data_IF_523495421904
#
_entry.id   IF_523495421904
#
_cell.length_a   1.000
_cell.length_b   1.000
_cell.length_c   1.000
_cell.angle_alpha   90.00
_cell.angle_beta   90.00
_cell.angle_gamma   90.00
#
_symmetry.space_group_name_H-M   'P 1'
#
loop_
_entity.id
_entity.type
_entity.pdbx_description
1 polymer ?
#
# COMPACT_ATOMS: atom_id res chain seq x y z
N UNK A 1 70.57 -47.83 42.83
CA UNK A 1 69.97 -46.78 43.72
C UNK A 1 69.25 -45.99 42.66
N UNK A 2 68.62 -45.89 43.12
CA UNK A 2 67.50 -44.78 42.14
C UNK A 2 67.44 -43.72 40.91
N UNK A 3 66.24 -43.45 39.89
CA UNK A 3 65.38 -43.78 40.38
C UNK A 3 65.00 -42.67 39.13
N UNK A 4 63.58 -43.69 39.16
CA UNK A 4 62.60 -43.33 37.52
C UNK A 4 62.26 -41.98 37.76
N UNK A 5 62.30 -40.46 36.65
CA UNK A 5 61.14 -39.87 36.35
C UNK A 5 60.71 -39.45 34.93
N UNK A 6 60.30 -40.78 34.62
CA UNK A 6 58.92 -40.26 32.84
C UNK A 6 58.73 -38.29 32.94
N UNK A 7 58.64 -37.78 32.31
CA UNK A 7 58.17 -36.88 31.61
C UNK A 7 57.57 -36.98 30.60
N UNK A 8 55.97 -36.73 30.63
CA UNK A 8 54.87 -36.75 30.20
C UNK A 8 55.23 -35.74 28.91
N UNK A 9 54.23 -36.26 27.66
CA UNK A 9 54.28 -35.02 26.95
C UNK A 9 52.68 -34.28 27.11
N UNK A 10 52.64 -32.82 27.62
CA UNK A 10 51.67 -32.05 27.52
C UNK A 10 51.24 -32.06 25.83
N UNK A 11 50.45 -32.44 25.58
CA UNK A 11 49.74 -32.44 24.49
C UNK A 11 49.14 -30.79 25.04
N UNK A 12 49.67 -29.46 23.84
CA UNK A 12 49.11 -28.00 23.73
C UNK A 12 47.66 -28.40 23.21
N UNK A 13 46.85 -28.25 23.29
CA UNK A 13 45.64 -27.76 22.31
C UNK A 13 45.55 -26.59 22.42
N UNK A 14 45.98 -26.70 20.97
CA UNK A 14 46.04 -24.67 20.47
C UNK A 14 44.44 -24.95 20.22
N UNK A 15 43.86 -23.88 21.31
CA UNK A 15 42.14 -23.54 20.81
C UNK A 15 42.58 -22.49 19.42
N UNK A 16 42.41 -22.64 18.29
CA UNK A 16 42.44 -21.55 17.50
C UNK A 16 40.64 -20.80 17.80
N UNK A 17 41.45 -19.28 17.91
CA UNK A 17 40.95 -18.43 18.34
C UNK A 17 40.19 -17.94 17.39
N UNK A 18 38.71 -18.36 17.35
CA UNK A 18 38.12 -17.82 16.25
C UNK A 18 37.50 -16.20 16.54
N UNK A 19 38.62 -15.89 15.58
CA UNK A 19 38.49 -14.15 15.23
C UNK A 19 36.66 -13.76 15.46
N UNK A 20 36.88 -13.38 16.56
CA UNK A 20 34.85 -12.64 16.56
C UNK A 20 35.30 -11.37 15.96
N UNK A 21 35.05 -11.78 14.73
CA UNK A 21 35.03 -9.96 13.52
C UNK A 21 34.37 -9.58 14.17
N UNK A 22 34.20 -8.07 15.07
CA UNK A 22 33.29 -7.07 15.80
C UNK A 22 32.33 -6.77 14.31
N UNK A 23 31.28 -6.81 14.31
CA UNK A 23 30.19 -6.15 13.12
C UNK A 23 30.59 -4.50 13.93
N UNK A 24 31.54 -3.84 12.96
CA UNK A 24 31.49 -2.54 13.35
C UNK A 24 29.94 -2.14 12.46
N UNK A 25 29.43 -1.36 13.71
CA UNK A 25 27.71 -1.11 13.89
C UNK A 25 28.11 0.12 12.50
N UNK A 26 27.84 0.26 11.55
CA UNK A 26 27.53 0.88 10.33
C UNK A 26 26.89 2.60 11.09
N UNK A 27 28.04 3.82 10.39
CA UNK A 27 27.47 4.98 11.67
C UNK A 27 26.01 5.19 10.72
N UNK A 28 25.28 5.89 11.69
CA UNK A 28 24.00 6.09 11.39
C UNK A 28 23.73 6.80 9.98
N UNK A 29 23.08 6.45 8.86
CA UNK A 29 22.81 7.51 7.52
C UNK A 29 22.96 8.69 7.96
N UNK A 30 23.49 9.43 7.39
CA UNK A 30 23.31 11.35 7.03
C UNK A 30 23.28 11.94 6.05
N UNK A 31 21.97 12.63 5.61
CA UNK A 31 22.36 13.49 4.91
C UNK A 31 22.39 14.59 4.56
N UNK A 32 23.33 15.08 4.10
CA UNK A 32 24.14 16.15 3.76
C UNK A 32 23.97 17.31 2.66
N UNK A 33 23.80 18.52 3.60
CA UNK A 33 23.12 19.33 2.63
C UNK A 33 23.74 20.79 2.52
N UNK A 34 23.69 21.51 1.87
CA UNK A 34 24.59 22.07 0.93
C UNK A 34 23.35 23.50 0.83
N UNK A 35 23.36 25.07 1.31
CA UNK A 35 22.70 25.93 0.96
C UNK A 35 23.21 26.64 -0.20
N UNK A 36 22.86 26.93 -1.07
CA UNK A 36 23.34 27.70 -2.31
C UNK A 36 23.08 29.10 -2.28
N UNK A 37 22.26 29.62 -1.48
CA UNK A 37 21.78 30.84 -1.26
C UNK A 37 21.37 30.92 0.04
N UNK A 38 21.20 32.12 0.84
CA UNK A 38 20.34 32.41 2.60
C UNK A 38 19.59 32.25 2.52
N UNK A 39 18.59 32.39 1.44
CA UNK A 39 17.02 32.37 1.44
C UNK A 39 16.64 30.66 1.48
N UNK A 40 17.56 29.20 1.15
CA UNK A 40 17.29 28.41 1.27
C UNK A 40 17.15 27.63 2.67
N UNK A 41 16.17 26.97 2.63
CA UNK A 41 15.89 26.56 4.32
C UNK A 41 16.05 25.06 4.13
N UNK A 42 16.62 24.82 5.79
CA UNK A 42 17.33 23.38 5.42
C UNK A 42 15.53 22.37 6.08
N UNK A 43 15.56 21.37 5.59
CA UNK A 43 14.51 20.57 5.63
C UNK A 43 14.57 19.96 7.02
N UNK A 44 13.59 20.19 7.11
CA UNK A 44 13.10 19.66 8.82
C UNK A 44 11.54 18.23 8.69
N UNK A 45 12.02 17.35 9.98
CA UNK A 45 10.97 16.44 10.45
C UNK A 45 9.74 17.38 10.69
N UNK A 46 8.26 16.60 10.07
CA UNK A 46 7.24 17.17 10.66
C UNK A 46 6.77 16.32 12.18
N UNK A 47 7.06 15.65 12.72
CA UNK A 47 7.29 14.77 14.19
C UNK A 47 8.50 13.84 13.77
N UNK A 48 8.70 13.29 15.09
CA UNK A 48 10.09 12.22 15.22
C UNK A 48 9.94 11.03 14.25
N UNK A 49 8.98 10.54 13.95
CA UNK A 49 8.93 9.05 12.93
C UNK A 49 8.39 9.76 11.88
N UNK A 50 8.57 10.83 11.44
CA UNK A 50 8.04 11.51 10.27
C UNK A 50 8.91 10.71 8.90
N UNK A 51 8.33 10.32 8.12
CA UNK A 51 9.38 9.19 6.95
C UNK A 51 9.86 10.28 6.31
N UNK A 52 9.67 11.90 5.92
CA UNK A 52 9.62 12.73 5.33
C UNK A 52 10.29 13.97 5.76
N UNK A 53 11.21 14.81 5.14
CA UNK A 53 11.86 15.81 5.53
C UNK A 53 11.06 16.54 4.67
N UNK A 54 10.56 17.93 5.20
CA UNK A 54 9.77 18.67 4.55
C UNK A 54 10.46 20.01 3.65
N UNK A 55 10.54 19.94 2.55
CA UNK A 55 11.24 20.79 1.38
C UNK A 55 10.18 22.25 1.31
N UNK A 56 11.16 23.11 1.23
CA UNK A 56 10.71 24.72 1.31
C UNK A 56 11.33 25.29 0.02
N UNK A 57 10.14 26.42 -0.80
CA UNK A 57 10.18 26.93 -1.78
C UNK A 57 11.71 28.21 -1.29
N UNK A 58 12.07 28.40 -1.92
CA UNK A 58 13.45 29.07 -2.22
C UNK A 58 13.06 30.62 -3.26
N UNK A 59 11.71 30.78 -3.67
CA UNK A 59 11.47 31.77 -4.42
C UNK A 59 9.89 31.44 -4.70
N UNK A 60 9.18 32.86 -4.93
CA UNK A 60 7.62 33.10 -5.11
C UNK A 60 7.28 32.15 -6.44
N UNK A 61 6.46 31.72 -6.90
CA UNK A 61 5.97 31.08 -8.33
C UNK A 61 4.32 31.02 -8.30
N UNK A 62 4.03 30.55 -9.04
CA UNK A 62 2.84 30.40 -9.37
C UNK A 62 2.71 28.99 -10.04
N UNK A 63 1.68 28.17 -9.79
CA UNK A 63 1.49 26.74 -10.53
C UNK A 63 0.60 26.74 -11.21
N UNK A 64 0.34 27.10 -12.70
CA UNK A 64 -0.61 27.12 -13.48
C UNK A 64 -1.80 26.01 -12.97
N UNK A 65 -3.39 26.79 -12.92
CA UNK A 65 -4.26 25.44 -13.52
C UNK A 65 -4.34 24.57 -14.23
N UNK A 66 -4.66 23.02 -13.86
CA UNK A 66 -4.05 22.02 -15.08
C UNK A 66 -2.98 22.25 -15.70
N UNK A 67 -1.90 22.67 -15.06
CA UNK A 67 -0.16 22.63 -15.50
C UNK A 67 0.57 22.19 -14.71
N UNK A 68 2.09 22.62 -14.64
CA UNK A 68 2.88 22.19 -14.12
C UNK A 68 3.90 23.71 -13.80
N UNK A 69 4.42 23.47 -12.82
CA UNK A 69 6.31 24.00 -12.09
C UNK A 69 7.05 23.82 -12.18
N UNK A 70 8.41 24.26 -11.86
CA UNK A 70 9.40 23.94 -11.24
C UNK A 70 10.01 25.05 -10.05
N UNK A 71 9.61 24.61 -8.68
CA UNK A 71 9.83 25.04 -7.39
C UNK A 71 11.63 24.71 -7.11
N UNK A 72 12.20 25.50 -6.90
CA UNK A 72 13.53 25.37 -6.84
C UNK A 72 13.73 25.66 -5.16
N UNK A 73 14.53 24.86 -4.62
CA UNK A 73 14.65 24.78 -3.05
C UNK A 73 16.07 25.44 -2.61
N UNK A 74 16.81 25.56 -3.73
CA UNK A 74 18.37 26.11 -3.38
C UNK A 74 19.05 25.21 -2.22
N UNK A 75 18.90 23.80 -2.28
CA UNK A 75 19.41 23.03 -1.56
C UNK A 75 20.24 22.12 -2.40
N UNK A 76 21.27 21.65 -2.18
CA UNK A 76 22.85 20.58 -2.97
C UNK A 76 22.58 19.59 -1.89
N UNK A 77 22.34 18.09 -2.29
CA UNK A 77 22.43 17.36 -1.35
C UNK A 77 23.09 16.41 -1.79
N UNK A 78 23.58 15.38 -0.46
CA UNK A 78 24.57 14.25 -0.60
C UNK A 78 23.76 13.30 -0.02
N UNK A 79 22.93 12.24 -0.64
CA UNK A 79 22.09 11.49 0.05
C UNK A 79 23.04 9.72 0.32
N UNK A 80 22.92 9.43 1.75
CA UNK A 80 24.09 8.33 2.00
C UNK A 80 23.50 7.17 0.72
N UNK A 81 24.68 6.32 0.49
CA UNK A 81 25.04 5.13 -0.01
C UNK A 81 23.86 4.17 0.29
N UNK A 82 23.33 3.11 -0.59
CA UNK A 82 22.03 2.28 -0.45
C UNK A 82 20.97 3.14 -0.55
N UNK A 83 21.13 4.61 -0.33
CA UNK A 83 19.07 5.62 -0.41
C UNK A 83 19.94 5.85 -2.43
N UNK A 84 18.76 6.15 -2.29
CA UNK A 84 17.77 7.34 -3.03
C UNK A 84 17.04 8.15 -2.25
N UNK A 85 16.90 9.88 -2.68
CA UNK A 85 16.18 10.95 -1.98
C UNK A 85 14.81 11.20 -3.09
N UNK A 86 13.55 10.48 -2.64
CA UNK A 86 12.50 10.57 -3.55
C UNK A 86 11.68 11.96 -3.03
N UNK A 87 11.50 12.73 -3.82
CA UNK A 87 10.54 14.30 -3.68
C UNK A 87 8.77 13.77 -3.57
N UNK A 88 8.71 13.60 -2.38
CA UNK A 88 6.76 13.00 -2.16
C UNK A 88 6.03 14.16 -2.19
N UNK A 89 4.58 14.19 -2.61
CA UNK A 89 3.63 15.21 -2.41
C UNK A 89 3.42 15.06 -0.69
N UNK A 90 2.85 16.20 -0.13
CA UNK A 90 2.59 16.78 0.68
C UNK A 90 0.90 16.57 0.72
N UNK A 91 0.08 15.59 1.57
CA UNK A 91 -1.10 14.65 1.63
C UNK A 91 -2.03 16.46 1.86
N UNK A 92 -1.72 17.05 2.74
CA UNK A 92 -2.60 18.20 3.11
C UNK A 92 -2.80 19.39 1.51
N UNK A 93 -1.55 19.29 0.65
CA UNK A 93 -1.73 19.90 -0.41
C UNK A 93 -1.96 19.29 -1.85
N UNK A 94 -2.51 17.71 -1.74
CA UNK A 94 -2.87 16.86 -2.01
C UNK A 94 -3.91 16.99 -2.50
N UNK A 95 -5.00 16.97 -0.90
CA UNK A 95 -6.26 16.93 -1.11
C UNK A 95 -6.86 18.32 -0.63
N UNK A 96 -6.31 19.67 -0.72
CA UNK A 96 -6.44 20.74 -0.36
C UNK A 96 -6.65 21.28 -1.20
N UNK A 97 -5.59 21.56 -2.35
CA UNK A 97 -5.41 22.36 -3.47
C UNK A 97 -4.95 21.33 -4.84
N UNK A 98 -5.32 20.15 -4.76
CA UNK A 98 -5.15 18.95 -5.60
C UNK A 98 -3.43 19.11 -6.45
N UNK A 99 -2.70 19.72 -5.67
CA UNK A 99 -1.45 19.27 -5.99
C UNK A 99 -0.73 18.04 -5.69
N UNK A 100 0.10 17.66 -6.72
CA UNK A 100 0.79 16.61 -6.72
C UNK A 100 2.34 16.55 -6.95
N UNK A 101 3.44 15.89 -6.81
CA UNK A 101 4.93 15.97 -7.66
C UNK A 101 5.03 15.05 -8.39
N UNK A 102 5.79 15.31 -9.34
CA UNK A 102 6.07 14.79 -10.63
C UNK A 102 7.80 14.14 -10.41
N UNK A 103 8.12 13.04 -11.24
CA UNK A 103 9.61 12.78 -11.20
C UNK A 103 10.38 12.28 -9.94
N UNK A 104 11.01 13.20 -8.97
CA UNK A 104 10.88 12.73 -7.85
C UNK A 104 12.14 12.18 -7.69
N UNK A 105 12.92 11.27 -8.64
CA UNK A 105 14.07 10.96 -8.09
C UNK A 105 15.29 11.67 -7.99
N UNK A 106 15.87 11.53 -6.96
CA UNK A 106 16.75 12.59 -7.00
C UNK A 106 18.25 11.49 -6.25
N UNK A 107 18.92 11.74 -7.69
CA UNK A 107 20.34 10.26 -7.34
C UNK A 107 21.31 10.58 -6.41
N UNK A 108 21.87 9.65 -5.43
CA UNK A 108 22.48 10.08 -4.85
C UNK A 108 24.06 10.24 -5.18
N UNK A 109 24.39 10.33 -6.11
CA UNK A 109 25.10 11.28 -6.77
C UNK A 109 25.04 13.14 -7.27
N UNK A 110 23.54 12.79 -7.29
CA UNK A 110 23.18 14.26 -8.10
C UNK A 110 23.91 15.20 -7.22
N UNK A 111 24.52 16.75 -7.36
CA UNK A 111 24.88 17.64 -6.57
C UNK A 111 24.63 19.08 -7.11
N UNK A 112 23.62 18.56 -8.07
CA UNK A 112 22.78 20.19 -8.86
C UNK A 112 21.76 21.10 -7.22
N UNK A 113 20.87 21.62 -8.05
CA UNK A 113 19.63 22.63 -7.34
C UNK A 113 18.38 20.92 -7.07
N UNK A 114 18.22 21.12 -5.90
CA UNK A 114 16.97 20.40 -5.85
C UNK A 114 15.66 20.76 -6.46
N UNK A 115 15.23 20.25 -7.13
CA UNK A 115 14.23 20.52 -7.81
C UNK A 115 12.76 19.96 -7.13
N UNK A 116 11.69 20.87 -7.09
CA UNK A 116 10.23 19.65 -6.97
C UNK A 116 9.50 20.21 -7.96
N UNK A 117 8.89 19.57 -8.82
CA UNK A 117 8.21 19.60 -9.72
C UNK A 117 6.83 19.53 -9.67
N UNK A 118 5.72 20.08 -9.18
CA UNK A 118 4.56 20.27 -9.06
C UNK A 118 3.44 20.51 -10.23
N UNK A 119 2.23 19.22 -9.85
CA UNK A 119 1.22 19.19 -10.75
C UNK A 119 0.27 19.90 -10.05
N UNK A 120 -0.42 20.58 -10.89
CA UNK A 120 -1.81 20.89 -10.70
C UNK A 120 -2.53 20.47 -11.34
N UNK A 121 -3.72 19.51 -10.54
CA UNK A 121 -5.08 19.36 -11.26
C UNK A 121 -6.08 19.57 -10.99
N UNK A 122 -6.18 20.92 -10.49
CA UNK A 122 -7.07 21.43 -9.96
C UNK A 122 -7.42 22.53 -11.34
N UNK A 123 -8.69 23.51 -11.30
CA UNK A 123 -9.06 24.32 -12.09
C UNK A 123 -8.49 26.27 -11.50
N UNK A 124 -7.76 26.20 -10.10
CA UNK A 124 -7.24 27.46 -9.81
C UNK A 124 -5.58 27.03 -9.77
N UNK A 125 -4.98 28.29 -10.65
CA UNK A 125 -3.86 28.51 -9.65
C UNK A 125 -2.94 28.29 -8.53
N UNK A 126 -2.22 27.74 -8.34
CA UNK A 126 -1.42 28.10 -6.79
C UNK A 126 -0.36 28.49 -6.89
N UNK A 127 -0.39 29.67 -5.97
CA UNK A 127 0.64 30.69 -5.95
C UNK A 127 1.33 29.75 -4.81
N UNK A 128 2.70 29.61 -4.74
CA UNK A 128 3.60 29.39 -4.03
C UNK A 128 4.52 30.31 -3.01
N UNK A 129 4.46 30.64 -2.47
CA UNK A 129 5.10 32.05 -1.31
C UNK A 129 6.83 31.38 -0.87
N UNK A 130 7.81 32.00 -1.04
CA UNK A 130 8.91 32.00 -0.61
C UNK A 130 9.03 30.95 0.77
N UNK A 131 9.39 30.21 1.09
CA UNK A 131 9.05 29.53 2.63
C UNK A 131 8.10 28.49 2.70
N UNK A 132 7.20 28.55 1.86
CA UNK A 132 6.27 27.15 1.65
C UNK A 132 6.59 26.05 2.01
N UNK A 133 6.30 25.24 2.54
CA UNK A 133 6.28 23.71 2.39
C UNK A 133 5.93 23.10 1.34
N UNK A 134 6.31 22.78 0.03
CA UNK A 134 5.52 22.65 -0.62
C UNK A 134 5.66 20.98 -1.36
N UNK A 135 6.93 20.34 -0.63
CA UNK A 135 7.18 18.96 -0.97
C UNK A 135 7.73 17.91 0.57
N UNK A 136 7.92 16.78 0.25
CA UNK A 136 8.39 16.07 1.29
C UNK A 136 9.66 14.96 0.86
N UNK A 137 10.76 15.03 1.34
CA UNK A 137 12.15 14.67 1.04
C UNK A 137 11.94 13.14 1.96
N UNK A 138 11.87 11.50 1.21
CA UNK A 138 11.95 10.27 1.45
C UNK A 138 13.15 10.37 1.46
N UNK A 139 14.20 9.52 2.31
CA UNK A 139 15.30 8.49 2.02
C UNK A 139 14.63 6.95 1.90
N UNK A 140 14.80 6.63 0.53
CA UNK A 140 14.18 5.36 0.09
C UNK A 140 15.31 4.74 0.05
N UNK A 141 15.31 3.17 0.85
CA UNK A 141 16.34 2.35 0.30
C UNK A 141 16.18 1.38 -0.83
N UNK A 142 17.31 1.28 -1.40
CA UNK A 142 17.70 0.52 -2.88
C UNK A 142 18.75 -0.03 -2.62
N UNK A 143 18.89 -1.28 -3.35
CA UNK A 143 20.07 -2.27 -4.23
C UNK A 143 20.11 -1.50 -5.38
N UNK A 144 21.64 -1.70 -5.48
CA UNK A 144 22.17 -1.56 -6.72
C UNK A 144 22.73 -2.96 -7.55
N UNK A 145 21.55 -3.76 -8.05
CA UNK A 145 21.57 -5.11 -8.43
C UNK A 145 22.29 -4.58 -9.94
N UNK A 146 23.36 -5.87 -10.56
CA UNK A 146 23.83 -5.66 -11.73
C UNK A 146 22.55 -6.34 -12.22
N UNK A 147 22.45 -6.22 -13.87
CA UNK A 147 21.10 -6.61 -14.48
C UNK A 147 21.95 -7.83 -15.23
N UNK A 148 21.04 -8.85 -15.70
CA UNK A 148 21.41 -10.04 -16.62
C UNK A 148 20.02 -10.84 -17.24
N UNK A 149 20.53 -10.96 -18.39
CA UNK A 149 19.67 -11.51 -19.24
C UNK A 149 19.66 -12.96 -19.42
N UNK A 150 18.59 -13.68 -19.06
CA UNK A 150 17.91 -15.19 -19.14
C UNK A 150 17.03 -15.42 -20.22
N UNK A 151 16.98 -16.83 -20.69
CA UNK A 151 15.90 -17.05 -21.18
C UNK A 151 14.90 -17.51 -20.88
N UNK A 152 14.87 -17.73 -19.29
CA UNK A 152 13.55 -18.01 -18.84
C UNK A 152 13.61 -17.29 -17.60
N UNK A 153 12.51 -16.83 -16.70
CA UNK A 153 12.39 -16.49 -15.48
C UNK A 153 10.98 -17.47 -14.91
N UNK A 154 11.00 -17.56 -13.67
CA UNK A 154 10.40 -18.90 -12.57
C UNK A 154 8.79 -18.47 -12.40
N UNK A 155 8.25 -19.46 -12.91
CA UNK A 155 6.60 -18.61 -12.39
C UNK A 155 6.66 -18.69 -11.11
N UNK A 156 5.30 -18.05 -10.50
CA UNK A 156 5.13 -17.60 -9.52
C UNK A 156 3.34 -17.64 -9.84
N UNK A 157 2.59 -17.65 -8.08
CA UNK A 157 1.30 -17.37 -8.00
C UNK A 157 0.96 -16.63 -8.47
N UNK A 158 1.27 -15.40 -8.86
CA UNK A 158 0.94 -13.75 -9.38
C UNK A 158 1.07 -13.75 -10.94
N UNK A 159 2.03 -14.23 -11.29
CA UNK A 159 2.12 -14.71 -12.79
C UNK A 159 2.18 -13.73 -13.82
N UNK A 160 1.45 -13.22 -14.65
CA UNK A 160 1.15 -12.27 -15.57
C UNK A 160 0.28 -11.33 -15.30
N UNK A 161 -0.36 -11.43 -13.82
CA UNK A 161 -1.42 -10.56 -13.19
C UNK A 161 -1.22 -9.42 -12.56
N UNK A 162 -1.58 -8.12 -13.45
CA UNK A 162 -1.45 -6.77 -13.00
C UNK A 162 -2.64 -5.70 -13.30
N UNK A 163 -2.89 -4.57 -13.16
CA UNK A 163 -3.55 -3.75 -13.48
C UNK A 163 -5.16 -3.70 -12.89
N UNK A 164 -5.37 -3.92 -11.72
CA UNK A 164 -6.52 -4.63 -10.86
C UNK A 164 -6.81 -6.04 -10.80
N UNK A 165 -6.20 -6.93 -11.39
CA UNK A 165 -6.17 -8.40 -11.51
C UNK A 165 -6.48 -8.88 -9.66
N UNK A 166 -5.90 -8.36 -8.96
CA UNK A 166 -6.82 -8.64 -7.37
C UNK A 166 -8.30 -8.38 -7.30
N UNK A 167 -8.88 -7.16 -8.23
CA UNK A 167 -9.84 -6.92 -8.09
C UNK A 167 -10.08 -5.82 -6.90
N UNK A 168 -11.04 -5.20 -6.60
CA UNK A 168 -10.95 -3.80 -5.79
C UNK A 168 -11.85 -4.30 -4.17
N UNK A 169 -13.04 -5.47 -4.23
CA UNK A 169 -13.84 -5.77 -3.44
C UNK A 169 -12.72 -6.84 -2.64
N UNK A 170 -13.14 -6.53 -1.28
CA UNK A 170 -12.58 -7.35 -0.60
C UNK A 170 -13.94 -8.62 0.32
N UNK A 171 -13.52 -9.73 -0.28
CA UNK A 171 -14.75 -10.91 0.72
C UNK A 171 -14.68 -10.29 1.91
N UNK A 172 -15.63 -9.70 2.94
CA UNK A 172 -15.87 -9.73 4.26
C UNK A 172 -16.21 -10.70 4.93
N UNK A 173 -15.05 -11.31 5.16
CA UNK A 173 -15.61 -13.11 5.90
C UNK A 173 -15.53 -12.28 7.11
N UNK A 174 -16.98 -12.00 7.97
CA UNK A 174 -16.88 -12.34 9.30
C UNK A 174 -16.68 -13.36 9.82
N UNK A 175 -15.53 -12.51 10.68
CA UNK A 175 -14.96 -13.27 11.73
C UNK A 175 -13.57 -12.58 11.97
N UNK A 176 -13.94 -10.83 12.48
CA UNK A 176 -12.85 -10.20 13.39
C UNK A 176 -13.73 -9.65 14.72
N UNK A 177 -14.18 -10.07 15.19
CA UNK A 177 -14.87 -10.05 16.51
C UNK A 177 -13.54 -9.28 17.57
N UNK A 178 -12.97 -8.18 17.63
CA UNK A 178 -12.78 -7.55 18.82
C UNK A 178 -13.14 -7.49 19.70
N UNK A 179 -13.73 -8.40 21.23
CA UNK A 179 -14.86 -7.85 22.08
C UNK A 179 -14.38 -7.03 22.45
N UNK A 180 -14.88 -5.22 22.04
CA UNK A 180 -15.32 -4.50 22.97
C UNK A 180 -16.48 -4.15 23.26
N UNK A 181 -16.88 -4.44 24.82
CA UNK A 181 -17.80 -4.68 25.62
C UNK A 181 -18.55 -2.98 25.13
N UNK A 182 -19.81 -3.30 24.29
CA UNK A 182 -21.26 -2.13 24.14
C UNK A 182 -22.72 -3.02 23.75
N UNK A 183 -23.47 -2.35 24.33
CA UNK A 183 -24.65 -2.72 23.79
C UNK A 183 -25.12 -1.66 23.25
N UNK A 184 -25.63 -3.02 22.02
CA UNK A 184 -26.51 -2.03 21.38
C UNK A 184 -27.34 -2.87 20.30
N UNK A 185 -28.61 -3.09 20.91
CA UNK A 185 -29.58 -4.27 19.93
C UNK A 185 -29.23 -4.43 18.18
N UNK A 186 -28.79 -5.76 17.73
CA UNK A 186 -28.82 -6.27 17.13
C UNK A 186 -29.96 -6.40 15.94
N UNK A 187 -30.32 -5.37 15.01
CA UNK A 187 -31.70 -5.87 14.01
C UNK A 187 -30.82 -6.00 12.38
N UNK A 188 -29.66 -6.33 12.34
CA UNK A 188 -29.79 -5.48 10.99
C UNK A 188 -28.98 -7.70 10.61
N UNK A 189 -28.87 -8.16 11.27
CA UNK A 189 -28.60 -10.14 11.25
C UNK A 189 -29.62 -10.97 11.19
N UNK A 190 -30.51 -10.26 10.45
CA UNK A 190 -32.14 -10.96 10.06
C UNK A 190 -31.90 -11.35 8.54
N UNK A 191 -31.64 -10.32 7.67
CA UNK A 191 -32.51 -10.25 6.01
C UNK A 191 -31.10 -10.74 5.35
N UNK A 192 -30.03 -11.11 5.44
CA UNK A 192 -28.91 -12.35 5.04
C UNK A 192 -29.39 -13.57 5.06
N UNK A 193 -29.78 -14.46 6.11
CA UNK A 193 -30.51 -15.36 6.98
C UNK A 193 -31.55 -15.86 6.27
N UNK A 194 -32.45 -14.88 6.31
CA UNK A 194 -33.69 -15.07 5.25
C UNK A 194 -33.92 -15.21 4.00
N UNK A 195 -32.51 -14.47 3.19
CA UNK A 195 -32.08 -14.93 1.81
C UNK A 195 -31.93 -16.19 1.84
N UNK A 196 -30.75 -16.73 2.30
CA UNK A 196 -30.08 -18.08 2.42
C UNK A 196 -31.25 -19.06 2.74
N UNK A 197 -31.92 -18.83 3.75
CA UNK A 197 -33.25 -19.83 3.66
C UNK A 197 -34.28 -19.71 2.69
N UNK A 198 -34.14 -18.74 1.81
CA UNK A 198 -35.55 -18.44 0.96
C UNK A 198 -34.86 -19.37 -0.23
N UNK A 199 -33.22 -19.64 -0.26
CA UNK A 199 -32.61 -19.85 -1.35
C UNK A 199 -32.51 -21.83 -1.17
N UNK A 200 -32.89 -22.02 0.44
CA UNK A 200 -32.97 -23.49 0.28
C UNK A 200 -34.56 -23.82 0.00
N UNK A 201 -35.58 -22.90 0.59
CA UNK A 201 -36.79 -23.20 0.06
C UNK A 201 -37.11 -23.65 -1.43
N UNK A 202 -36.21 -22.91 -2.36
CA UNK A 202 -36.62 -22.60 -3.57
C UNK A 202 -35.74 -24.52 -4.30
N UNK A 203 -34.99 -24.74 -3.67
CA UNK A 203 -34.43 -26.38 -4.07
C UNK A 203 -35.06 -27.49 -3.53
N UNK A 204 -35.70 -26.97 -2.23
CA UNK A 204 -36.87 -28.08 -1.74
C UNK A 204 -38.20 -28.08 -2.65
N UNK A 205 -38.34 -27.09 -3.02
CA UNK A 205 -39.65 -27.13 -4.30
C UNK A 205 -39.18 -27.64 -5.59
N UNK A 206 -37.90 -27.87 -5.80
CA UNK A 206 -37.76 -27.80 -7.01
C UNK A 206 -37.35 -26.83 -7.93
N UNK A 207 -37.67 -25.65 -7.86
CA UNK A 207 -37.44 -24.74 -8.56
C UNK A 207 -36.60 -24.32 -9.16
N UNK A 208 -35.10 -24.53 -8.21
CA UNK A 208 -33.79 -24.63 -8.83
C UNK A 208 -33.21 -25.77 -8.34
N UNK A 209 -32.22 -26.28 -9.34
CA UNK A 209 -31.62 -27.41 -9.24
C UNK A 209 -30.64 -26.95 -7.56
N UNK A 210 -29.55 -28.05 -7.63
CA UNK A 210 -28.44 -28.33 -6.15
C UNK A 210 -27.04 -27.30 -7.09
N UNK A 211 -26.68 -27.51 -8.30
CA UNK A 211 -25.97 -26.71 -9.18
C UNK A 211 -26.25 -25.04 -9.29
N UNK A 212 -27.43 -24.84 -9.45
CA UNK A 212 -27.79 -23.28 -9.72
C UNK A 212 -27.81 -22.52 -8.00
N UNK A 213 -28.16 -23.73 -7.18
CA UNK A 213 -28.42 -23.27 -5.70
C UNK A 213 -27.25 -23.10 -5.01
N UNK A 214 -26.17 -23.61 -5.46
CA UNK A 214 -24.68 -23.84 -4.58
C UNK A 214 -24.12 -22.46 -5.80
N UNK A 215 -24.38 -22.11 -6.85
CA UNK A 215 -23.96 -20.92 -8.07
C UNK A 215 -24.55 -19.37 -7.05
N UNK A 216 -25.53 -20.07 -6.75
CA UNK A 216 -26.51 -18.74 -6.14
C UNK A 216 -25.93 -17.90 -4.92
N UNK A 217 -25.82 -19.07 -4.10
CA UNK A 217 -24.69 -19.31 -2.85
C UNK A 217 -23.70 -18.55 -2.88
N UNK A 218 -22.77 -19.26 -4.09
CA UNK A 218 -21.18 -18.56 -3.45
C UNK A 218 -21.10 -17.10 -4.68
N UNK A 219 -22.27 -16.69 -5.78
CA UNK A 219 -22.57 -15.72 -6.06
C UNK A 219 -23.18 -14.15 -4.70
N UNK A 220 -23.79 -15.11 -4.21
CA UNK A 220 -24.83 -13.91 -2.97
C UNK A 220 -22.74 -13.41 -1.98
N UNK A 221 -22.34 -14.17 -1.87
CA UNK A 221 -21.11 -13.82 -1.31
C UNK A 221 -20.27 -12.68 -1.83
N UNK A 222 -20.63 -12.03 -2.65
CA UNK A 222 -19.62 -11.75 -3.98
C UNK A 222 -20.55 -10.35 -4.76
N UNK A 223 -21.98 -10.33 -4.08
CA UNK A 223 -22.74 -9.31 -4.71
C UNK A 223 -22.72 -7.81 -3.82
N UNK A 224 -22.75 -7.16 -4.74
CA UNK A 224 -22.77 -5.73 -4.26
C UNK A 224 -24.18 -5.46 -3.33
N UNK A 225 -24.05 -4.29 -2.98
CA UNK A 225 -25.71 -4.31 -1.94
C UNK A 225 -26.60 -4.30 -2.93
N UNK A 226 -26.75 -3.19 -3.87
CA UNK A 226 -27.76 -3.62 -5.15
C UNK A 226 -28.51 -4.66 -5.72
N UNK A 227 -27.01 -5.84 -6.10
CA UNK A 227 -27.72 -7.26 -6.54
C UNK A 227 -28.32 -7.55 -4.95
N UNK A 228 -27.84 -7.39 -4.30
CA UNK A 228 -28.68 -8.26 -3.03
C UNK A 228 -29.80 -7.89 -2.69
N UNK A 229 -30.18 -7.21 -2.50
CA UNK A 229 -31.54 -6.07 -2.48
C UNK A 229 -32.58 -6.60 -3.61
N UNK A 230 -31.90 -6.56 -4.72
CA UNK A 230 -32.77 -7.23 -5.72
C UNK A 230 -33.04 -8.49 -5.77
N UNK A 231 -32.10 -9.39 -5.10
CA UNK A 231 -32.36 -10.56 -5.27
C UNK A 231 -33.38 -10.72 -3.91
N UNK A 232 -33.05 -10.28 -2.87
CA UNK A 232 -34.16 -10.02 -1.55
C UNK A 232 -35.47 -9.77 -2.15
N UNK A 233 -35.59 -9.02 -2.49
CA UNK A 233 -37.27 -8.43 -3.10
C UNK A 233 -37.37 -9.92 -3.45
N UNK A 234 -36.88 -10.00 -4.99
CA UNK A 234 -37.51 -10.87 -6.04
C UNK A 234 -37.91 -12.39 -5.17
N UNK A 235 -37.00 -12.75 -4.10
CA UNK A 235 -36.94 -13.76 -3.50
C UNK A 235 -38.44 -13.75 -2.26
N UNK A 236 -38.59 -12.87 -1.79
CA UNK A 236 -39.72 -12.06 -0.91
C UNK A 236 -40.88 -11.86 -2.07
N UNK A 237 -41.14 -11.88 -2.41
CA UNK A 237 -42.17 -11.52 -3.64
C UNK A 237 -42.96 -13.26 -4.46
N UNK A 238 -41.27 -14.32 -4.03
CA UNK A 238 -42.19 -15.40 -4.42
C UNK A 238 -42.47 -16.31 -3.45
N UNK A 239 -42.16 -16.01 -2.41
CA UNK A 239 -42.79 -16.00 -0.88
C UNK A 239 -44.18 -15.88 -1.04
N UNK A 240 -44.32 -14.50 -1.15
CA UNK A 240 -46.08 -14.13 -1.24
C UNK A 240 -46.54 -14.98 -2.48
N UNK A 241 -46.13 -15.20 -3.80
CA UNK A 241 -46.96 -15.68 -4.75
C UNK A 241 -46.53 -16.48 -5.73
N UNK A 242 -45.39 -16.96 -4.93
CA UNK A 242 -45.31 -18.56 -5.40
C UNK A 242 -45.12 -18.76 -6.89
N UNK A 243 -44.61 -17.57 -7.37
CA UNK A 243 -44.57 -17.89 -9.05
C UNK A 243 -42.95 -18.02 -8.98
N UNK A 244 -42.51 -19.34 -9.41
CA UNK A 244 -41.82 -19.81 -10.21
C UNK A 244 -41.04 -19.34 -11.16
N UNK A 245 -41.86 -18.38 -11.99
CA UNK A 245 -41.13 -18.33 -13.43
C UNK A 245 -40.69 -16.60 -13.69
N UNK A 246 -41.23 -15.95 -12.55
CA UNK A 246 -40.66 -14.50 -12.28
C UNK A 246 -39.45 -14.67 -11.35
N UNK A 247 -38.99 -15.64 -10.32
CA UNK A 247 -38.36 -15.62 -9.58
C UNK A 247 -36.86 -16.42 -10.21
N UNK A 248 -37.22 -17.16 -11.48
CA UNK A 248 -36.05 -17.47 -12.36
C UNK A 248 -35.77 -16.63 -13.01
N UNK A 249 -36.38 -15.92 -13.15
CA UNK A 249 -35.79 -14.55 -14.21
C UNK A 249 -35.23 -13.94 -13.74
N UNK A 250 -35.41 -13.53 -11.99
CA UNK A 250 -34.08 -12.71 -11.44
C UNK A 250 -32.96 -13.58 -10.98
N UNK A 251 -33.16 -14.95 -10.28
CA UNK A 251 -32.20 -15.29 -10.59
C UNK A 251 -31.07 -15.43 -11.27
N UNK A 252 -31.52 -16.12 -12.78
CA UNK A 252 -30.87 -16.24 -13.93
C UNK A 252 -29.84 -14.93 -14.19
N UNK A 253 -30.94 -13.54 -13.98
CA UNK A 253 -30.10 -12.32 -14.22
C UNK A 253 -29.34 -11.63 -13.08
N UNK A 254 -29.70 -12.48 -12.17
CA UNK A 254 -28.49 -12.49 -10.68
C UNK A 254 -26.97 -13.18 -11.43
N UNK A 255 -27.54 -13.92 -11.50
CA UNK A 255 -26.50 -15.51 -12.18
C UNK A 255 -25.57 -14.59 -13.01
N UNK A 256 -26.43 -13.91 -14.32
CA UNK A 256 -25.11 -13.53 -15.37
C UNK A 256 -24.70 -12.12 -15.11
N UNK A 257 -25.45 -11.60 -13.99
CA UNK A 257 -24.73 -10.46 -14.22
C UNK A 257 -23.27 -10.07 -13.50
N UNK A 258 -22.42 -9.31 -13.92
CA UNK A 258 -21.11 -9.08 -13.63
C UNK A 258 -20.97 -8.01 -12.17
#
# INVERSE_FOLDING_TARGET
MHLLLLRTPHLALRATARTMTTKRSRPAPVLRVKKMTPEAILPTRGSSLAAGLDLSAAYDAVIPAGGKGLVKTDLIIAVPDGCYARVAPRSGLAWKKFIDTGAGVVDADYRGNVGVILFNHSNEDFPVKRGDRVAQLILEKIEYPEVQEVEEIEETARGAGGFGSTGVDVPITKKQHLVSNGTAEDEEDGEFDSTFKAIEMLSEKKVVDDMARAELKKKLFTASERQFKLLSTALDNYIEDDNSAKVLEWINAFLESN
#
